data_IF_717582825302
#
_entry.id   IF_717582825302
#
_cell.length_a   1.000
_cell.length_b   1.000
_cell.length_c   1.000
_cell.angle_alpha   90.00
_cell.angle_beta   90.00
_cell.angle_gamma   90.00
#
_symmetry.space_group_name_H-M   'P 1'
#
loop_
_entity.id
_entity.type
_entity.pdbx_description
1 polymer ?
#
# COMPACT_ATOMS: atom_id res chain seq x y z
N UNK A 1 7.20 3.58 2.74
CA UNK A 1 8.11 4.46 1.89
C UNK A 1 9.12 4.69 2.79
N UNK A 2 10.91 5.62 2.07
CA UNK A 2 11.77 5.36 3.12
C UNK A 2 12.26 6.34 4.36
N UNK A 3 10.73 7.57 3.78
CA UNK A 3 10.39 8.50 4.65
C UNK A 3 9.65 7.57 6.63
N UNK A 4 8.50 6.53 6.06
CA UNK A 4 7.92 5.88 6.99
C UNK A 4 8.95 4.77 7.51
N UNK A 5 10.16 4.19 6.93
CA UNK A 5 11.10 3.25 7.32
C UNK A 5 11.87 3.79 8.21
N UNK A 6 12.31 5.04 8.08
CA UNK A 6 12.97 5.55 9.08
C UNK A 6 12.21 6.61 10.47
N UNK A 7 11.10 6.26 10.47
CA UNK A 7 10.57 6.30 12.08
C UNK A 7 10.54 5.78 13.25
N UNK A 8 10.15 5.98 14.34
CA UNK A 8 10.23 5.21 15.29
C UNK A 8 10.93 5.04 16.40
N UNK A 9 11.34 3.63 16.51
CA UNK A 9 12.73 3.55 17.38
C UNK A 9 14.41 3.76 16.78
N UNK A 10 15.35 4.24 16.79
CA UNK A 10 16.38 4.43 16.13
C UNK A 10 16.89 2.96 15.96
N UNK A 11 17.09 2.75 16.60
CA UNK A 11 17.99 1.24 16.17
C UNK A 11 17.26 0.19 15.07
N UNK A 12 15.70 0.08 15.11
CA UNK A 12 14.78 -0.26 14.75
C UNK A 12 15.06 0.29 12.89
N UNK A 13 14.21 1.70 13.16
CA UNK A 13 14.74 2.44 11.81
C UNK A 13 16.20 2.08 11.29
N UNK A 14 17.26 2.01 11.97
CA UNK A 14 18.42 1.86 11.52
C UNK A 14 18.65 0.71 10.52
N UNK A 15 17.97 -0.36 11.25
CA UNK A 15 17.73 -1.69 10.67
C UNK A 15 17.31 -1.86 9.54
N UNK A 16 16.04 -1.45 9.50
CA UNK A 16 15.41 -1.08 8.23
C UNK A 16 15.72 -0.62 7.20
N UNK A 17 16.34 0.49 6.94
CA UNK A 17 16.93 1.13 6.57
C UNK A 17 18.56 0.85 5.86
N UNK A 18 18.79 -0.17 6.51
CA UNK A 18 19.85 -1.15 5.72
C UNK A 18 19.61 -2.08 4.91
N UNK A 19 18.57 -2.58 5.23
CA UNK A 19 17.66 -3.68 4.31
C UNK A 19 17.52 -3.26 2.97
N UNK A 20 16.83 -1.89 3.41
CA UNK A 20 16.21 -1.44 2.09
C UNK A 20 17.29 -0.87 1.28
N UNK A 21 18.41 -0.64 1.48
CA UNK A 21 19.66 -0.17 0.59
C UNK A 21 19.97 -0.69 -1.03
N UNK A 22 19.28 -2.32 -0.92
CA UNK A 22 19.56 -3.12 -2.04
C UNK A 22 18.44 -3.14 -2.75
N UNK A 23 17.31 -2.48 -2.40
CA UNK A 23 15.90 -2.58 -2.93
C UNK A 23 15.71 -1.53 -3.80
N UNK A 24 15.01 -1.69 -5.42
CA UNK A 24 14.54 -1.11 -6.30
C UNK A 24 13.87 0.18 -6.13
N UNK A 25 13.76 1.20 -5.80
CA UNK A 25 13.36 2.30 -5.76
C UNK A 25 11.80 2.75 -6.88
N UNK A 26 10.52 2.55 -6.88
CA UNK A 26 9.32 2.85 -7.50
C UNK A 26 9.50 4.60 -7.79
N UNK A 27 9.59 5.10 -8.85
CA UNK A 27 8.93 6.78 -9.41
C UNK A 27 7.31 6.93 -8.54
N UNK A 28 7.51 8.19 -7.75
CA UNK A 28 5.82 8.61 -7.84
C UNK A 28 5.89 9.84 -8.24
N UNK A 29 5.34 9.38 -9.75
CA UNK A 29 4.70 10.44 -10.98
C UNK A 29 3.31 10.94 -10.37
N UNK A 30 2.98 12.19 -10.83
CA UNK A 30 1.78 13.03 -10.53
C UNK A 30 0.72 11.66 -10.46
N UNK A 31 0.49 10.95 -11.83
CA UNK A 31 -0.43 10.49 -11.97
C UNK A 31 -0.93 9.69 -10.23
N UNK A 32 0.20 9.23 -9.32
CA UNK A 32 0.15 8.70 -8.17
C UNK A 32 -0.38 9.14 -7.53
N UNK A 33 0.17 10.74 -7.27
CA UNK A 33 -0.53 11.36 -6.69
C UNK A 33 -1.83 11.69 -6.75
N UNK A 34 -2.39 12.02 -8.03
CA UNK A 34 -3.16 12.44 -8.05
C UNK A 34 -4.81 11.08 -7.96
N UNK A 35 -3.96 10.03 -7.96
CA UNK A 35 -4.87 8.77 -7.90
C UNK A 35 -4.84 8.74 -6.02
N UNK A 36 -4.27 8.94 -5.52
CA UNK A 36 -4.14 9.20 -4.18
C UNK A 36 -5.00 10.25 -3.53
N UNK A 37 -4.94 11.32 -3.93
CA UNK A 37 -5.89 12.21 -3.94
C UNK A 37 -7.26 12.02 -4.08
N UNK A 38 -7.76 11.19 -5.46
CA UNK A 38 -8.79 10.75 -5.55
C UNK A 38 -9.81 9.67 -4.67
N UNK A 39 -8.46 8.47 -4.05
CA UNK A 39 -8.87 8.04 -3.28
C UNK A 39 -9.43 8.49 -1.89
N UNK A 40 -8.93 9.33 -1.53
CA UNK A 40 -9.11 10.10 -0.16
C UNK A 40 -10.45 11.16 -0.42
N UNK A 41 -10.56 11.38 -1.49
CA UNK A 41 -11.88 12.34 -1.89
C UNK A 41 -12.97 11.40 -1.97
N UNK A 42 -13.09 10.39 -2.50
CA UNK A 42 -14.21 9.30 -3.13
C UNK A 42 -14.05 8.69 -1.86
N UNK A 43 -13.34 8.60 -0.33
CA UNK A 43 -13.40 7.94 0.74
C UNK A 43 -13.11 6.54 0.85
N UNK A 44 -12.29 6.32 0.05
CA UNK A 44 -11.79 5.20 -0.08
C UNK A 44 -10.67 4.85 1.00
N UNK A 45 -10.22 6.22 1.78
CA UNK A 45 -9.25 6.37 3.25
C UNK A 45 -10.01 7.13 3.49
N UNK A 46 -9.85 7.23 5.27
CA UNK A 46 -10.10 8.00 5.53
C UNK A 46 -9.11 9.60 5.12
N UNK A 47 -9.62 11.06 5.04
CA UNK A 47 -8.46 12.18 5.04
C UNK A 47 -7.31 11.99 5.62
N UNK A 48 -7.27 11.51 6.89
CA UNK A 48 -5.95 11.81 7.40
C UNK A 48 -4.90 10.32 7.10
N UNK A 49 -5.39 9.57 6.68
CA UNK A 49 -4.31 8.20 5.42
C UNK A 49 -3.62 8.93 4.44
N UNK A 50 -3.35 9.41 4.10
CA UNK A 50 -2.09 9.73 3.27
C UNK A 50 -1.29 9.10 2.49
N UNK A 51 -0.39 8.57 3.57
CA UNK A 51 0.67 7.35 3.41
C UNK A 51 -0.69 6.16 2.66
N UNK A 52 -1.50 6.02 3.28
CA UNK A 52 -1.81 4.44 2.85
C UNK A 52 -2.14 4.75 1.56
N UNK A 53 -3.37 5.98 1.30
CA UNK A 53 -3.64 5.82 0.20
C UNK A 53 -2.43 6.07 -0.92
N UNK A 54 -1.44 6.81 -1.10
CA UNK A 54 -0.37 6.87 -1.66
C UNK A 54 0.24 5.38 -2.23
N UNK A 55 0.52 4.82 -0.70
CA UNK A 55 0.59 3.20 -1.07
C UNK A 55 0.12 2.54 -1.91
N UNK A 56 -1.19 2.56 -1.90
CA UNK A 56 -2.12 2.16 -2.95
C UNK A 56 -1.63 2.49 -4.27
N UNK A 57 -1.98 3.55 -4.31
CA UNK A 57 -1.55 4.97 -6.11
C UNK A 57 -0.55 3.90 -6.23
N UNK A 58 0.89 3.83 -5.50
CA UNK A 58 2.29 3.96 -6.05
C UNK A 58 1.89 1.79 -6.58
N UNK A 59 1.13 1.21 -5.63
CA UNK A 59 1.11 -0.24 -6.72
C UNK A 59 -0.01 -0.21 -7.71
N UNK A 60 -1.19 0.27 -7.47
CA UNK A 60 -1.46 0.26 -8.59
C UNK A 60 -1.11 0.93 -9.73
N UNK A 61 -0.16 2.03 -10.15
CA UNK A 61 0.05 2.45 -11.15
C UNK A 61 1.25 1.68 -11.84
N UNK A 62 2.04 1.13 -10.55
CA UNK A 62 2.81 0.30 -11.21
C UNK A 62 2.46 -1.11 -11.64
N UNK A 63 1.12 -1.57 -11.49
CA UNK A 63 0.50 -2.97 -11.64
C UNK A 63 1.05 -4.11 -10.70
N UNK A 64 1.70 -3.46 -9.31
CA UNK A 64 1.91 -4.38 -8.00
C UNK A 64 0.78 -5.37 -7.99
N UNK A 65 1.29 -6.55 -7.71
CA UNK A 65 0.08 -7.70 -7.42
C UNK A 65 -0.55 -7.91 -5.84
N UNK A 66 0.45 -7.25 -5.26
CA UNK A 66 0.35 -7.70 -3.91
C UNK A 66 0.50 -6.25 -2.89
N UNK A 67 -0.19 -6.12 -1.78
CA UNK A 67 0.49 -4.60 -0.82
C UNK A 67 0.42 -5.20 0.61
N UNK A 68 1.21 -5.83 0.88
CA UNK A 68 1.29 -6.26 2.70
C UNK A 68 1.13 -4.84 3.33
N UNK A 69 0.47 -5.15 4.73
CA UNK A 69 0.29 -4.34 5.30
C UNK A 69 0.17 -4.99 6.77
N UNK A 70 0.44 -4.55 8.16
CA UNK A 70 0.28 -4.67 9.29
C UNK A 70 -0.79 -3.56 9.82
N UNK A 71 -1.38 -2.28 8.76
CA UNK A 71 -2.24 -1.63 9.30
C UNK A 71 -4.15 -2.12 8.80
N UNK A 72 -4.12 -2.61 9.89
CA UNK A 72 -6.04 -3.05 9.73
C UNK A 72 -6.85 -2.30 9.87
N UNK A 73 -6.59 -0.89 10.13
CA UNK A 73 -7.76 -0.16 10.67
C UNK A 73 -7.81 0.74 9.39
N UNK A 74 -7.11 0.83 8.59
CA UNK A 74 -7.01 1.62 7.18
C UNK A 74 -7.19 0.79 5.70
N UNK A 75 -6.21 0.14 6.10
CA UNK A 75 -5.35 -1.04 4.73
C UNK A 75 -6.21 -2.06 4.34
N UNK A 76 -5.83 -2.51 5.74
CA UNK A 76 -6.66 -4.56 5.22
C UNK A 76 -8.22 -4.10 6.18
N UNK A 77 -8.86 -2.83 5.97
CA UNK A 77 -10.36 -3.11 6.34
C UNK A 77 -10.96 -4.00 5.30
N UNK A 78 -11.83 -4.60 5.63
CA UNK A 78 -13.02 -5.40 4.81
C UNK A 78 -13.77 -4.52 4.55
N UNK A 79 -14.07 -3.42 4.33
CA UNK A 79 -15.15 -2.77 4.00
C UNK A 79 -14.73 -1.40 2.97
N UNK A 80 -13.12 -1.14 3.62
CA UNK A 80 -12.84 -0.28 2.78
C UNK A 80 -11.88 -1.37 0.94
N UNK A 81 -11.74 -2.25 1.26
CA UNK A 81 -11.28 -2.61 0.08
C UNK A 81 -11.89 -3.10 -0.68
N UNK A 82 -12.93 -2.97 -0.70
CA UNK A 82 -13.78 -2.98 -2.07
C UNK A 82 -14.02 -1.86 -3.06
N UNK A 83 -13.62 -0.46 -1.67
CA UNK A 83 -14.53 1.06 -2.10
C UNK A 83 -12.84 1.85 -2.91
N UNK A 84 -11.71 0.92 -2.24
CA UNK A 84 -10.52 1.04 -3.14
C UNK A 84 -10.03 -0.17 -4.53
N UNK A 85 -10.82 -0.97 -4.47
CA UNK A 85 -10.83 -1.45 -5.84
C UNK A 85 -11.77 -0.92 -6.19
N UNK A 86 -12.92 -0.43 -6.40
CA UNK A 86 -13.84 0.12 -7.34
C UNK A 86 -13.48 1.58 -7.94
N UNK A 87 -12.43 2.49 -7.24
CA UNK A 87 -11.59 3.52 -7.08
C UNK A 87 -10.55 3.72 -8.44
N UNK A 88 -9.93 2.39 -8.31
CA UNK A 88 -9.04 2.23 -8.98
C UNK A 88 -9.59 2.07 -10.19
N UNK A 89 -10.29 0.84 -10.40
CA UNK A 89 -10.92 0.36 -11.77
C UNK A 89 -11.63 1.47 -12.63
N UNK A 90 -12.53 2.27 -11.75
CA UNK A 90 -12.72 4.07 -12.29
C UNK A 90 -11.59 4.89 -12.99
N UNK A 91 -10.73 4.49 -12.54
CA UNK A 91 -9.18 5.44 -12.70
C UNK A 91 -8.44 4.99 -13.89
N UNK A 92 -9.10 3.73 -14.43
CA UNK A 92 -8.24 2.58 -14.70
C UNK A 92 -7.28 1.55 -15.04
N UNK A 93 -7.21 1.53 -13.83
CA UNK A 93 -6.14 1.37 -12.56
C UNK A 93 -6.75 -0.78 -11.86
N UNK A 94 -5.47 -1.34 -11.91
CA UNK A 94 -5.69 -2.93 -10.99
C UNK A 94 -5.07 -2.07 -9.69
N UNK A 95 -6.31 -2.37 -8.66
CA UNK A 95 -6.29 -2.48 -7.47
C UNK A 95 -5.31 -3.64 -7.09
N UNK A 96 -4.13 -3.45 -5.93
CA UNK A 96 -3.34 -4.43 -5.54
C UNK A 96 -4.50 -5.34 -4.54
N UNK A 97 -4.03 -6.68 -4.17
CA UNK A 97 -4.37 -7.21 -3.13
C UNK A 97 -3.85 -6.77 -1.82
N UNK A 98 -4.55 -6.22 -0.87
CA UNK A 98 -4.37 -5.99 0.15
C UNK A 98 -4.36 -6.47 0.74
N UNK A 99 -3.23 -7.59 1.97
CA UNK A 99 -2.91 -7.82 2.27
C UNK A 99 -2.00 -8.06 3.90
N UNK A 100 -2.44 -8.93 4.97
CA UNK A 100 -1.61 -9.13 6.01
C UNK A 100 -0.68 -9.79 5.84
N UNK A 101 0.82 -10.14 6.53
CA UNK A 101 1.46 -11.21 5.94
C UNK A 101 0.74 -12.54 6.31
N UNK A 102 0.07 -12.75 6.95
CA UNK A 102 -0.33 -14.37 7.90
C UNK A 102 -1.24 -14.48 6.58
N UNK A 103 -1.71 -13.73 5.75
CA UNK A 103 -2.71 -13.84 4.27
C UNK A 103 -2.03 -14.58 3.25
N UNK A 104 -0.50 -14.10 3.28
CA UNK A 104 -0.05 -14.63 1.95
C UNK A 104 0.36 -15.90 2.13
N UNK A 105 0.89 -16.31 3.70
CA UNK A 105 1.33 -17.87 3.54
C UNK A 105 0.27 -18.78 3.11
N UNK A 106 0.29 -19.38 1.50
CA UNK A 106 -0.82 -20.60 1.67
C UNK A 106 0.15 -21.26 1.76
N UNK A 107 -0.79 -22.25 2.65
CA UNK A 107 -0.54 -23.55 3.26
C UNK A 107 -0.15 -24.29 2.09
N UNK A 108 0.71 -24.67 1.15
CA UNK A 108 1.02 -25.36 0.19
C UNK A 108 1.06 -26.86 1.30
N UNK A 109 -0.88 -27.14 1.40
CA UNK A 109 -0.71 -28.58 1.42
C UNK A 109 -1.06 -29.59 -0.26
N UNK A 110 0.30 -29.85 -0.18
CA UNK A 110 0.17 -30.85 -1.46
C UNK A 110 -0.09 -31.92 -0.46
N UNK A 111 -1.25 -32.52 -0.96
CA UNK A 111 -1.70 -33.90 -0.36
C UNK A 111 -1.89 -34.83 -1.51
#
# INVERSE_FOLDING_TARGET
MIDEASEGNPDAAQRRLHVLTDIPHLSIPEPVTDLATVLLAEGALPKKAADDALHVAVCAYHGIDYLLTWNCHHLSNAEMKPIMRRICALQDYTCPEICVPLELTGETNDR
#
